data_IF_061092513846
#
_entry.id   IF_061092513846
#
_cell.length_a   1.000
_cell.length_b   1.000
_cell.length_c   1.000
_cell.angle_alpha   90.00
_cell.angle_beta   90.00
_cell.angle_gamma   90.00
#
_symmetry.space_group_name_H-M   'P 1'
#
loop_
_entity.id
_entity.type
_entity.pdbx_description
1 polymer ?
#
# COMPACT_ATOMS: atom_id res chain seq x y z
N UNK A 1 7.15 -10.70 2.52
CA UNK A 1 7.70 -10.20 1.74
C UNK A 1 7.90 -8.76 1.92
N UNK A 2 8.92 -8.39 1.75
CA UNK A 2 8.86 -6.90 1.68
C UNK A 2 9.59 -5.93 1.19
N UNK A 3 8.41 -4.54 0.83
CA UNK A 3 9.00 -3.86 -0.31
C UNK A 3 9.17 -2.65 -0.24
N UNK A 4 9.42 -1.73 -1.01
CA UNK A 4 9.71 -0.49 -0.81
C UNK A 4 8.51 0.37 -1.16
N UNK A 5 7.99 1.33 -0.89
CA UNK A 5 6.96 2.01 -0.74
C UNK A 5 7.22 2.52 -2.76
N UNK A 6 8.09 2.57 -3.40
CA UNK A 6 8.29 2.89 -4.63
C UNK A 6 7.38 1.67 -5.74
N UNK A 7 7.74 0.05 -4.96
CA UNK A 7 7.03 -0.75 -5.35
C UNK A 7 5.81 -1.11 -5.17
N UNK A 8 5.15 -0.67 -4.45
CA UNK A 8 3.79 -0.58 -3.72
C UNK A 8 2.89 -0.29 -4.78
N UNK A 9 1.75 -1.25 -5.79
CA UNK A 9 1.26 -0.75 -6.67
C UNK A 9 -0.72 -1.03 -6.38
N UNK A 10 -1.52 -0.89 -7.13
CA UNK A 10 -2.87 -1.13 -7.24
C UNK A 10 -2.97 -2.29 -7.13
N UNK A 11 -3.65 -3.03 -6.12
CA UNK A 11 -3.91 -4.35 -6.28
C UNK A 11 -3.18 -5.25 -5.09
N UNK A 12 -1.89 -4.61 -4.86
CA UNK A 12 -1.47 -5.28 -3.22
C UNK A 12 -2.02 -5.27 -2.33
N UNK A 13 -1.68 -6.05 -1.51
CA UNK A 13 -1.73 -6.53 -0.13
C UNK A 13 -0.85 -5.88 0.69
N UNK A 14 -0.63 -4.90 1.38
CA UNK A 14 0.21 -4.95 2.40
C UNK A 14 -0.67 -5.00 4.01
N UNK A 15 0.71 -5.08 5.11
CA UNK A 15 0.26 -5.65 6.54
C UNK A 15 0.54 -3.61 6.99
N UNK A 16 -0.54 -3.14 7.19
CA UNK A 16 -0.01 -2.07 8.24
C UNK A 16 -1.09 -2.04 9.54
N UNK A 17 -0.11 -1.58 10.39
CA UNK A 17 -0.88 -1.27 11.73
C UNK A 17 -1.77 -2.54 12.18
N UNK A 18 -1.51 -3.66 11.55
CA UNK A 18 -1.63 -5.14 12.48
C UNK A 18 -2.78 -5.73 11.47
N UNK A 19 -3.18 -4.72 10.47
CA UNK A 19 -4.37 -5.31 9.76
C UNK A 19 -3.43 -5.57 8.39
N UNK A 20 -4.85 -5.81 7.52
CA UNK A 20 -4.41 -6.04 5.78
C UNK A 20 -5.22 -5.12 5.38
N UNK A 21 -4.47 -4.78 4.27
CA UNK A 21 -4.90 -3.21 3.47
C UNK A 21 -4.71 -3.54 1.93
N UNK A 22 -5.86 -3.19 0.99
CA UNK A 22 -5.46 -3.59 -0.34
C UNK A 22 -5.04 -1.87 -1.28
N UNK A 23 -4.04 -1.94 -1.53
CA UNK A 23 -3.71 -0.56 -2.42
C UNK A 23 -4.62 -0.34 -3.26
N UNK A 24 -5.27 1.01 -3.71
CA UNK A 24 -6.42 1.01 -4.53
C UNK A 24 -5.89 2.10 -5.35
N UNK A 25 -4.90 3.11 -4.76
CA UNK A 25 -4.62 4.13 -6.03
C UNK A 25 -3.59 4.37 -5.16
N UNK A 26 -2.57 4.92 -5.78
CA UNK A 26 -1.02 5.27 -5.50
C UNK A 26 -1.01 6.03 -6.32
N UNK A 27 -0.44 7.70 -5.64
CA UNK A 27 0.15 8.86 -6.27
C UNK A 27 1.35 9.40 -5.82
N UNK A 28 2.16 9.74 -6.36
CA UNK A 28 3.72 9.72 -5.90
C UNK A 28 3.57 11.66 -6.11
N UNK A 29 3.77 11.88 -5.16
CA UNK A 29 3.98 13.06 -4.88
C UNK A 29 5.52 13.29 -4.46
N UNK A 30 5.92 14.57 -5.30
CA UNK A 30 7.66 15.37 -5.29
C UNK A 30 7.45 16.58 -5.01
N UNK A 31 7.59 16.49 -3.30
CA UNK A 31 7.65 18.50 -3.03
C UNK A 31 8.98 18.90 -3.43
N UNK A 32 9.08 20.07 -3.41
CA UNK A 32 10.35 20.58 -4.11
C UNK A 32 10.94 20.28 -3.11
N UNK A 33 11.19 20.84 -1.66
CA UNK A 33 12.05 20.17 -1.52
C UNK A 33 11.74 19.44 -0.19
N UNK A 34 12.72 18.27 0.13
CA UNK A 34 12.47 17.02 1.23
C UNK A 34 12.40 15.66 0.08
N UNK A 35 11.59 14.63 0.57
CA UNK A 35 11.92 13.83 -0.05
C UNK A 35 10.41 13.10 -0.50
N UNK A 36 10.07 12.80 -1.52
CA UNK A 36 9.05 12.35 -2.41
C UNK A 36 8.94 11.25 -1.19
N UNK A 37 6.82 11.13 -1.37
CA UNK A 37 6.90 10.58 -0.90
C UNK A 37 4.84 9.83 -1.65
N UNK A 38 4.61 8.80 -1.26
CA UNK A 38 3.42 7.90 -2.23
C UNK A 38 2.33 8.65 -1.40
N UNK A 39 1.21 8.45 -1.89
CA UNK A 39 0.17 8.92 -1.13
C UNK A 39 -0.90 7.83 -1.38
N UNK A 40 -1.12 6.70 -0.70
CA UNK A 40 -1.40 5.45 -0.94
C UNK A 40 -2.99 5.57 -0.35
N UNK A 41 -3.99 4.96 -1.22
CA UNK A 41 -5.44 5.00 -0.93
C UNK A 41 -5.28 3.47 -0.64
N UNK A 42 -5.85 3.16 0.79
CA UNK A 42 -6.13 2.12 1.04
C UNK A 42 -7.56 1.54 1.41
N UNK A 43 -7.86 0.21 1.49
CA UNK A 43 -8.87 -0.58 2.01
C UNK A 43 -8.41 -2.08 2.59
N UNK A 44 -9.49 -1.79 3.74
CA UNK A 44 -9.20 -2.91 4.68
C UNK A 44 -9.71 -3.96 3.83
N UNK A 45 -8.98 -5.22 3.81
CA UNK A 45 -9.49 -6.35 3.20
C UNK A 45 -10.90 -6.43 4.26
N UNK A 46 -10.80 -6.81 5.47
CA UNK A 46 -12.33 -7.20 5.65
C UNK A 46 -13.39 -6.51 5.96
N UNK A 47 -13.06 -5.22 6.37
CA UNK A 47 -14.00 -4.38 6.45
C UNK A 47 -14.63 -3.43 5.61
N UNK A 48 -13.22 -3.25 4.43
CA UNK A 48 -13.71 -2.32 3.43
C UNK A 48 -13.27 -1.00 3.92
N UNK A 49 -13.20 -0.81 5.18
CA UNK A 49 -12.86 0.58 5.35
C UNK A 49 -11.75 1.61 4.96
N UNK A 50 -11.97 2.64 4.28
CA UNK A 50 -10.69 2.96 3.68
C UNK A 50 -10.18 4.33 4.18
N UNK A 51 -8.50 4.31 3.79
CA UNK A 51 -7.74 4.72 4.67
C UNK A 51 -6.60 5.54 3.85
N UNK A 52 -6.05 6.92 3.80
CA UNK A 52 -5.24 7.30 2.88
C UNK A 52 -4.31 7.29 3.68
N UNK A 53 -3.07 6.93 3.73
CA UNK A 53 -1.84 7.06 4.28
C UNK A 53 -0.56 7.11 3.42
N UNK A 54 0.56 7.90 3.91
CA UNK A 54 1.64 8.28 3.23
C UNK A 54 2.82 7.11 3.55
N UNK A 55 3.30 7.01 2.24
CA UNK A 55 4.89 6.19 2.53
C UNK A 55 5.91 6.93 1.84
N UNK A 56 7.22 6.85 2.22
CA UNK A 56 8.07 7.40 1.95
C UNK A 56 8.57 6.49 0.82
N UNK A 57 9.19 7.02 0.11
CA UNK A 57 9.43 5.82 -1.31
C UNK A 57 10.56 5.14 -1.19
N UNK A 58 11.20 5.86 0.15
CA UNK A 58 12.13 4.41 0.47
C UNK A 58 12.20 3.89 1.55
N UNK A 59 10.78 3.73 2.27
CA UNK A 59 9.94 3.00 3.36
C UNK A 59 9.55 1.57 2.57
N UNK A 60 10.20 0.78 3.77
CA UNK A 60 9.31 -0.34 3.70
C UNK A 60 8.38 -0.86 4.07
N UNK A 61 7.61 -1.95 3.49
CA UNK A 61 6.11 -2.42 4.33
C UNK A 61 6.29 -3.64 3.67
N UNK A 62 5.49 -4.48 4.49
CA UNK A 62 5.56 -5.73 4.30
C UNK A 62 4.21 -6.14 3.21
N UNK A 63 4.35 -6.45 2.25
CA UNK A 63 3.66 -7.16 1.01
C UNK A 63 2.96 -8.55 1.56
N UNK A 64 1.60 -8.64 1.45
CA UNK A 64 1.06 -9.98 1.80
C UNK A 64 0.33 -10.63 0.15
N UNK A 65 0.84 -11.58 0.34
CA UNK A 65 0.66 -12.09 -0.70
C UNK A 65 -0.66 -13.09 -0.59
N UNK A 66 -2.18 -12.87 -0.84
CA UNK A 66 -3.33 -13.78 -0.85
C UNK A 66 -3.60 -14.33 -1.44
N UNK A 67 -3.59 -15.66 -1.71
CA UNK A 67 -3.66 -16.54 -2.29
C UNK A 67 -4.68 -16.74 -2.72
N UNK A 68 -5.76 -16.55 -3.56
CA UNK A 68 -6.69 -16.18 -3.88
C UNK A 68 -6.51 -17.37 -4.85
N UNK A 69 -7.47 -17.98 -4.69
CA UNK A 69 -7.71 -19.17 -5.96
C UNK A 69 -8.57 -18.95 -6.66
N UNK A 70 -9.01 -18.89 -7.39
CA UNK A 70 -9.87 -18.32 -7.67
C UNK A 70 -10.65 -19.39 -7.68
N UNK A 71 -11.60 -19.54 -7.94
CA UNK A 71 -11.84 -20.35 -8.73
C UNK A 71 -13.06 -20.19 -8.85
N UNK A 72 -13.77 -19.96 -9.56
CA UNK A 72 -14.51 -19.76 -9.87
C UNK A 72 -14.68 -20.04 -10.47
#
# INVERSE_FOLDING_TARGET
MKIDGNEIRPGNVIEHQSRLWRAIRIQHVKPGKGGAYLQVELREVRDGTKLNERFRSAETVERVRLDQKDYQ
#
